data_IF_970817466328
#
_entry.id   IF_970817466328
#
_cell.length_a   1.000
_cell.length_b   1.000
_cell.length_c   1.000
_cell.angle_alpha   90.00
_cell.angle_beta   90.00
_cell.angle_gamma   90.00
#
_symmetry.space_group_name_H-M   'P 1'
#
loop_
_entity.id
_entity.type
_entity.pdbx_description
1 polymer ?
#
# COMPACT_ATOMS: atom_id res chain seq x y z
N UNK A 1 0.35 -2.52 -5.38
CA UNK A 1 -1.16 -2.10 -5.47
C UNK A 1 -1.47 -1.11 -4.36
N UNK A 2 -1.58 0.17 -5.41
CA UNK A 2 -1.89 1.42 -4.94
C UNK A 2 -3.69 2.05 -4.84
N UNK A 3 -3.47 2.92 -3.29
CA UNK A 3 -4.99 3.16 -3.08
C UNK A 3 -5.88 1.48 -3.02
N UNK A 4 -5.77 0.63 -2.60
CA UNK A 4 -6.73 -0.82 -2.69
C UNK A 4 -6.40 -1.50 -3.82
N UNK A 5 -6.41 -0.99 -4.94
CA UNK A 5 -6.81 -1.45 -6.44
C UNK A 5 -5.42 -2.49 -6.52
N UNK A 6 -5.30 -3.72 -6.77
CA UNK A 6 -4.58 -4.92 -7.10
C UNK A 6 -4.14 -4.40 -8.53
N UNK A 7 -2.77 -4.53 -8.41
CA UNK A 7 -1.91 -4.65 -10.50
C UNK A 7 -2.79 -5.78 -10.97
N UNK A 8 -2.47 -5.30 -12.26
CA UNK A 8 -2.34 -6.41 -13.56
C UNK A 8 -1.58 -7.29 -13.21
N UNK A 9 -1.80 -8.39 -12.49
CA UNK A 9 -0.33 -9.58 -12.25
C UNK A 9 0.03 -10.44 -13.44
N UNK A 10 -1.18 -10.78 -14.60
CA UNK A 10 -1.28 -11.48 -15.73
C UNK A 10 -0.42 -10.58 -16.45
N UNK A 11 -0.63 -8.91 -16.84
CA UNK A 11 -0.23 -8.28 -17.53
C UNK A 11 1.74 -7.96 -17.38
N UNK A 12 2.02 -8.32 -15.71
CA UNK A 12 3.23 -7.78 -15.01
C UNK A 12 4.02 -9.42 -15.60
N UNK A 13 3.20 -10.31 -15.60
CA UNK A 13 3.51 -11.46 -15.66
C UNK A 13 3.95 -11.64 -17.18
N UNK A 14 3.26 -11.46 -18.41
CA UNK A 14 3.94 -11.19 -19.06
C UNK A 14 4.83 -10.46 -19.77
N UNK A 15 4.82 -9.16 -19.25
CA UNK A 15 5.41 -8.43 -19.34
C UNK A 15 7.10 -8.84 -19.41
N UNK A 16 7.16 -9.40 -17.72
CA UNK A 16 8.36 -10.09 -17.21
C UNK A 16 9.13 -11.02 -17.96
N UNK A 17 7.88 -12.25 -18.62
CA UNK A 17 8.62 -13.00 -19.18
C UNK A 17 9.54 -13.82 -18.66
N UNK A 18 10.10 -14.50 -19.69
CA UNK A 18 11.30 -15.36 -18.88
C UNK A 18 12.37 -14.29 -18.40
N UNK A 19 12.68 -13.37 -17.87
CA UNK A 19 13.39 -12.27 -17.17
C UNK A 19 13.60 -12.79 -15.85
N UNK A 20 14.78 -13.18 -15.54
CA UNK A 20 15.34 -13.25 -13.82
C UNK A 20 15.06 -11.88 -13.20
N UNK A 21 13.63 -11.76 -12.80
CA UNK A 21 13.41 -10.58 -11.71
C UNK A 21 12.33 -10.55 -10.51
N UNK A 22 12.84 -10.44 -9.88
CA UNK A 22 12.20 -10.57 -8.28
C UNK A 22 11.21 -9.68 -7.94
N UNK A 23 10.07 -10.47 -7.86
CA UNK A 23 8.47 -9.34 -7.67
C UNK A 23 8.52 -8.89 -6.05
N UNK A 24 8.71 -7.95 -5.44
CA UNK A 24 8.06 -7.37 -3.99
C UNK A 24 6.67 -6.26 -4.24
N UNK A 25 5.77 -6.61 -3.92
CA UNK A 25 4.47 -5.99 -3.55
C UNK A 25 4.61 -5.33 -2.57
N UNK A 26 4.23 -3.80 -2.56
CA UNK A 26 3.82 -2.92 -1.23
C UNK A 26 2.14 -3.25 -1.28
N UNK A 27 1.86 -3.41 -0.16
CA UNK A 27 0.17 -4.09 -0.09
C UNK A 27 -0.07 -2.61 1.16
N UNK A 28 0.88 -1.76 1.67
CA UNK A 28 0.47 -1.20 2.52
C UNK A 28 -0.88 -0.21 2.18
N UNK A 29 -1.48 0.17 1.37
CA UNK A 29 -2.93 0.51 1.22
C UNK A 29 -3.92 -0.33 0.66
N UNK A 30 -3.41 -1.86 0.56
CA UNK A 30 -4.21 -2.98 -0.54
C UNK A 30 -4.64 -4.08 0.57
N UNK A 31 -4.17 -4.22 2.00
CA UNK A 31 -4.76 -5.34 2.57
C UNK A 31 -6.29 -5.76 2.74
N UNK A 32 -6.15 -6.84 2.21
CA UNK A 32 -7.35 -7.58 1.94
C UNK A 32 -8.22 -7.06 0.44
N UNK A 33 -7.27 -6.65 -0.10
CA UNK A 33 -7.54 -6.82 -1.85
C UNK A 33 -7.30 -8.38 -2.22
N UNK A 34 -7.66 -8.31 -3.69
CA UNK A 34 -7.55 -10.00 -4.14
C UNK A 34 -8.00 -9.53 -5.78
N UNK A 35 -6.29 -9.99 -6.51
CA UNK A 35 -6.77 -10.62 -8.13
C UNK A 35 -6.85 -11.84 -8.37
N UNK A 36 -8.37 -12.24 -8.76
CA UNK A 36 -8.38 -13.43 -9.51
C UNK A 36 -8.70 -14.19 -8.07
N UNK A 37 -8.89 -13.89 -7.22
CA UNK A 37 -9.41 -14.65 -5.82
C UNK A 37 -8.44 -14.87 -4.87
N UNK A 38 -6.89 -14.72 -5.40
CA UNK A 38 -5.84 -14.70 -4.44
C UNK A 38 -5.56 -13.51 -3.95
N UNK A 39 -5.25 -13.14 -2.43
CA UNK A 39 -4.71 -12.45 -1.98
C UNK A 39 -3.29 -11.34 -2.95
N UNK A 40 -3.22 -9.86 -2.53
CA UNK A 40 -2.44 -9.29 -2.76
C UNK A 40 -1.19 -9.15 -1.48
N UNK A 41 -0.31 -9.10 -2.29
CA UNK A 41 1.03 -9.38 -0.93
C UNK A 41 1.49 -10.95 -0.95
N UNK A 42 0.83 -11.79 -2.34
CA UNK A 42 1.17 -13.20 -1.97
C UNK A 42 1.36 -13.73 -3.64
N UNK A 43 1.64 -12.78 -4.43
CA UNK A 43 1.86 -13.23 -6.20
C UNK A 43 3.80 -12.65 -6.19
N UNK A 44 4.38 -12.35 -5.76
CA UNK A 44 5.61 -11.98 -5.91
C UNK A 44 6.63 -12.55 -4.29
N UNK A 45 7.84 -12.47 -4.32
CA UNK A 45 8.83 -13.02 -3.50
C UNK A 45 8.05 -13.13 -2.17
N UNK A 46 7.83 -11.88 -1.95
CA UNK A 46 7.68 -10.68 -0.44
C UNK A 46 6.33 -10.27 -1.01
N UNK A 47 5.74 -9.57 0.50
CA UNK A 47 4.60 -8.56 0.27
C UNK A 47 4.80 -7.97 1.61
N UNK A 48 4.76 -6.42 1.53
CA UNK A 48 4.67 -5.46 2.68
C UNK A 48 3.52 -5.22 3.37
N UNK A 49 3.30 -4.83 4.29
CA UNK A 49 1.45 -4.56 4.43
C UNK A 49 1.95 -3.51 5.55
N UNK A 50 1.20 -2.37 6.38
CA UNK A 50 1.30 -1.64 6.86
C UNK A 50 0.18 -1.68 7.90
N UNK A 51 0.50 -1.14 9.13
CA UNK A 51 -0.56 -0.81 10.28
C UNK A 51 -1.02 0.51 11.07
N UNK A 52 -0.36 1.09 10.01
CA UNK A 52 -0.10 2.55 10.54
C UNK A 52 -1.44 2.83 10.89
N UNK A 53 -1.92 4.29 11.49
CA UNK A 53 -3.05 4.52 12.17
C UNK A 53 -4.26 4.88 10.65
N UNK A 54 -3.48 5.00 10.14
CA UNK A 54 -4.66 5.88 9.14
C UNK A 54 -4.88 4.25 7.66
N UNK A 55 -4.28 3.18 8.28
CA UNK A 55 -4.55 1.92 7.36
C UNK A 55 -5.89 1.35 7.85
N UNK A 56 -6.15 0.24 6.65
CA UNK A 56 -7.01 -0.45 6.93
C UNK A 56 -7.24 -1.16 8.26
N UNK A 57 -6.19 -1.68 9.15
CA UNK A 57 -6.20 -1.46 10.56
C UNK A 57 -4.82 -1.14 11.20
N UNK A 58 -5.14 -0.60 12.16
CA UNK A 58 -4.16 -0.04 13.14
C UNK A 58 -3.55 -0.67 14.26
N UNK A 59 -2.18 -0.47 14.40
CA UNK A 59 -1.44 -0.19 15.68
C UNK A 59 -0.63 0.35 16.05
N UNK A 60 -0.78 1.65 15.36
CA UNK A 60 -0.50 2.67 15.86
C UNK A 60 0.63 3.03 14.91
N UNK A 61 1.63 2.06 14.95
CA UNK A 61 2.74 1.98 13.88
C UNK A 61 3.34 0.87 14.01
N UNK A 62 3.20 -0.04 12.95
CA UNK A 62 3.84 -1.36 12.48
C UNK A 62 3.94 -1.52 11.05
N UNK A 63 3.83 -2.58 10.88
CA UNK A 63 4.02 -3.31 9.34
C UNK A 63 4.23 -5.10 9.69
N UNK A 64 3.85 -5.48 8.61
CA UNK A 64 4.15 -7.36 8.66
C UNK A 64 4.78 -7.37 6.69
N UNK A 65 5.55 -7.99 6.95
CA UNK A 65 6.35 -8.79 5.53
C UNK A 65 6.31 -10.23 5.57
N UNK A 66 5.12 -10.65 4.52
CA UNK A 66 4.76 -12.35 4.31
C UNK A 66 5.83 -12.64 2.91
N UNK A 67 6.16 -13.93 3.34
CA UNK A 67 6.99 -14.39 2.32
C UNK A 67 6.49 -16.05 1.79
N UNK A 68 6.57 -17.01 1.60
CA UNK A 68 6.64 -18.29 1.33
C UNK A 68 8.00 -19.16 1.29
N UNK A 69 9.01 -17.92 0.85
CA UNK A 69 10.40 -18.21 0.91
C UNK A 69 11.11 -18.55 2.09
N UNK A 70 11.87 -19.68 2.63
CA UNK A 70 12.19 -19.90 3.90
C UNK A 70 13.21 -19.22 3.91
N UNK A 71 14.18 -19.18 3.07
CA UNK A 71 15.46 -18.36 3.07
C UNK A 71 14.80 -16.77 3.55
N UNK A 72 14.04 -16.18 2.92
CA UNK A 72 14.22 -14.70 3.51
C UNK A 72 13.11 -14.76 4.62
N UNK A 73 12.55 -15.46 5.07
CA UNK A 73 11.71 -15.72 6.56
C UNK A 73 12.87 -15.48 7.22
N UNK A 74 13.89 -16.25 7.35
CA UNK A 74 14.88 -16.30 8.53
C UNK A 74 15.61 -15.40 8.18
N UNK A 75 16.19 -14.36 7.37
CA UNK A 75 16.70 -13.24 7.06
C UNK A 75 15.84 -11.81 7.25
N UNK A 76 14.45 -11.84 7.42
CA UNK A 76 14.02 -11.13 7.82
C UNK A 76 13.85 -11.15 9.61
N UNK A 77 13.58 -12.00 10.18
CA UNK A 77 13.85 -12.55 11.32
C UNK A 77 15.07 -12.38 12.18
N UNK A 78 16.01 -12.08 11.46
CA UNK A 78 17.60 -11.96 11.86
C UNK A 78 17.87 -10.24 11.43
N UNK A 79 17.54 -9.99 10.52
CA UNK A 79 17.88 -7.95 10.33
C UNK A 79 16.74 -7.31 10.63
N UNK A 80 15.46 -7.60 11.42
CA UNK A 80 15.01 -6.84 12.12
C UNK A 80 15.08 -6.76 13.32
N UNK A 81 16.16 -7.21 13.68
CA UNK A 81 16.72 -7.54 15.47
C UNK A 81 17.78 -7.18 15.55
N UNK A 82 18.88 -6.48 14.59
CA UNK A 82 20.11 -6.25 14.63
C UNK A 82 21.19 -7.19 13.77
N UNK A 83 20.24 -8.38 13.03
CA UNK A 83 21.23 -9.59 12.72
C UNK A 83 21.35 -10.72 13.50
N UNK A 84 20.49 -10.88 14.85
CA UNK A 84 20.42 -11.85 15.94
C UNK A 84 20.31 -13.17 15.41
N UNK A 85 21.07 -13.98 15.71
CA UNK A 85 20.64 -15.24 15.46
C UNK A 85 18.95 -15.74 16.41
N UNK A 86 18.89 -15.48 17.79
CA UNK A 86 18.46 -15.53 18.74
C UNK A 86 16.90 -15.94 18.64
N UNK A 87 16.23 -15.25 17.35
CA UNK A 87 15.00 -15.83 17.29
C UNK A 87 14.69 -16.93 15.75
N UNK A 88 16.12 -17.25 15.28
CA UNK A 88 16.15 -18.11 14.14
C UNK A 88 15.84 -19.21 14.67
N UNK A 89 15.15 -20.77 14.20
CA UNK A 89 15.14 -22.04 14.45
C UNK A 89 16.61 -22.45 14.36
N UNK A 90 16.88 -23.82 14.53
CA UNK A 90 18.41 -24.60 14.72
C UNK A 90 18.43 -24.98 13.57
N UNK A 91 17.80 -25.45 12.85
CA UNK A 91 17.87 -25.36 11.08
C UNK A 91 17.89 -24.60 10.73
N UNK A 92 18.51 -23.04 9.68
CA UNK A 92 17.83 -21.82 9.27
C UNK A 92 19.28 -21.66 8.35
N UNK A 93 18.68 -21.23 7.12
CA UNK A 93 19.44 -20.34 6.27
C UNK A 93 20.90 -19.57 6.49
N UNK A 94 20.62 -18.79 7.56
CA UNK A 94 21.27 -17.51 7.85
C UNK A 94 22.80 -17.71 8.56
N UNK A 95 22.80 -18.60 9.24
CA UNK A 95 23.76 -19.17 9.84
C UNK A 95 24.19 -20.79 10.90
N UNK A 96 24.77 -21.37 10.90
CA UNK A 96 24.71 -22.58 11.93
C UNK A 96 24.66 -22.05 13.61
N UNK A 97 23.81 -22.68 14.43
CA UNK A 97 23.74 -22.40 15.45
C UNK A 97 24.88 -22.60 16.33
N UNK A 98 25.21 -22.62 17.63
CA UNK A 98 26.18 -23.03 18.47
C UNK A 98 25.38 -23.69 19.67
N UNK A 99 25.91 -24.79 19.73
CA UNK A 99 25.72 -25.59 20.61
C UNK A 99 25.99 -24.82 22.40
N UNK A 100 27.13 -24.18 22.56
CA UNK A 100 27.17 -23.15 23.33
C UNK A 100 26.49 -22.01 23.96
N UNK A 101 25.33 -22.13 24.36
CA UNK A 101 24.26 -21.26 25.28
C UNK A 101 25.01 -19.73 25.36
N UNK A 102 26.22 -19.95 26.31
CA UNK A 102 26.97 -18.66 26.43
C UNK A 102 27.19 -17.73 25.05
N UNK A 103 27.79 -18.53 24.31
CA UNK A 103 28.18 -17.65 22.71
C UNK A 103 27.05 -17.47 21.58
N UNK A 104 26.01 -18.32 21.99
CA UNK A 104 24.82 -17.84 21.22
C UNK A 104 23.90 -16.94 21.64
N UNK A 105 24.38 -16.72 22.82
CA UNK A 105 22.98 -15.88 23.55
C UNK A 105 23.10 -14.16 23.01
N UNK A 106 24.41 -14.06 22.41
CA UNK A 106 24.38 -12.77 21.93
C UNK A 106 24.91 -12.47 20.49
N UNK A 107 24.92 -13.76 20.20
CA UNK A 107 25.56 -13.74 18.55
C UNK A 107 24.84 -12.91 17.22
N UNK A 108 25.50 -12.14 16.57
CA UNK A 108 25.17 -11.34 15.79
C UNK A 108 25.74 -11.34 14.25
N UNK A 109 25.41 -11.73 13.30
CA UNK A 109 25.90 -12.50 12.13
C UNK A 109 25.76 -11.99 11.10
N UNK A 110 24.78 -10.74 10.78
CA UNK A 110 24.69 -10.44 9.86
C UNK A 110 24.41 -8.33 10.45
N UNK A 111 24.62 -7.96 9.58
CA UNK A 111 24.48 -6.01 9.88
C UNK A 111 22.71 -5.78 9.39
N UNK A 112 22.48 -5.60 10.68
CA UNK A 112 20.70 -5.48 10.51
C UNK A 112 20.25 -3.92 11.40
N UNK A 113 19.07 -3.87 11.00
CA UNK A 113 17.82 -3.01 11.88
C UNK A 113 17.56 -3.29 12.96
N UNK A 114 16.76 -2.14 14.02
CA UNK A 114 16.29 -2.01 14.98
C UNK A 114 14.38 -1.84 14.42
N UNK A 115 14.24 -3.13 13.85
CA UNK A 115 13.03 -2.77 14.24
C UNK A 115 11.75 -3.66 14.47
N UNK A 116 12.69 -4.11 15.82
CA UNK A 116 11.18 -5.02 16.33
C UNK A 116 9.87 -4.61 17.05
N UNK A 117 8.66 -5.43 16.18
CA UNK A 117 7.66 -4.50 16.93
C UNK A 117 7.61 -5.26 18.73
N UNK A 118 6.56 -3.89 19.22
CA UNK A 118 6.03 -3.84 20.31
C UNK A 118 4.58 -5.49 20.46
N UNK A 119 4.84 -6.01 21.81
CA UNK A 119 4.65 -6.66 22.23
C UNK A 119 2.92 -6.45 21.98
N UNK A 120 2.78 -5.09 22.76
CA UNK A 120 1.19 -4.19 22.53
C UNK A 120 0.51 -4.17 21.06
N UNK A 121 1.65 -3.42 20.02
CA UNK A 121 1.34 -3.76 18.66
C UNK A 121 0.62 -4.86 18.15
N UNK A 122 1.63 -5.98 18.84
CA UNK A 122 1.15 -7.27 18.26
C UNK A 122 -0.15 -7.79 19.10
N UNK A 123 -0.94 -7.47 20.16
CA UNK A 123 -1.71 -7.62 20.80
C UNK A 123 -3.39 -6.39 19.80
N UNK A 124 -2.74 -5.17 19.93
CA UNK A 124 -4.24 -4.83 18.81
C UNK A 124 -4.06 -5.27 17.70
N UNK A 125 -3.04 -5.34 16.99
CA UNK A 125 -3.00 -5.82 15.44
C UNK A 125 -4.03 -7.19 15.49
N UNK A 126 -3.95 -8.36 16.92
CA UNK A 126 -4.78 -9.64 16.16
C UNK A 126 -5.96 -9.17 17.08
N UNK A 127 -6.30 -8.32 17.73
CA UNK A 127 -8.03 -8.01 17.42
C UNK A 127 -8.36 -6.55 16.37
N UNK A 128 -7.33 -6.17 15.79
CA UNK A 128 -7.84 -5.40 14.63
C UNK A 128 -8.08 -6.42 13.31
N UNK A 129 -7.39 -7.26 13.55
CA UNK A 129 -7.74 -8.42 12.36
C UNK A 129 -9.14 -9.08 12.30
N UNK A 130 -9.22 -9.01 13.22
CA UNK A 130 -10.84 -10.27 13.12
C UNK A 130 -11.75 -9.07 13.08
N UNK A 131 -11.64 -8.10 12.80
CA UNK A 131 -12.55 -6.32 12.28
C UNK A 131 -12.25 -6.27 10.99
N UNK A 132 -11.26 -7.01 10.01
CA UNK A 132 -10.30 -6.23 8.61
C UNK A 132 -11.75 -6.60 7.62
N UNK A 133 -12.58 -7.72 7.69
CA UNK A 133 -13.29 -8.24 6.39
C UNK A 133 -14.41 -7.45 6.55
N UNK A 134 -15.15 -7.23 8.04
CA UNK A 134 -16.22 -6.02 7.62
C UNK A 134 -15.57 -4.73 7.48
N UNK A 135 -14.42 -4.45 7.50
CA UNK A 135 -14.02 -3.00 7.37
C UNK A 135 -13.48 -3.01 6.03
N UNK A 136 -13.14 -3.92 5.07
CA UNK A 136 -13.47 -4.19 3.63
C UNK A 136 -14.53 -4.42 2.99
N UNK A 137 -15.68 -4.76 3.80
CA UNK A 137 -16.92 -4.80 3.19
C UNK A 137 -17.70 -3.93 3.04
N UNK A 138 -17.50 -2.56 4.45
CA UNK A 138 -17.88 -1.74 4.27
C UNK A 138 -17.08 -0.35 3.12
N UNK A 139 -16.01 -0.78 3.15
CA UNK A 139 -15.09 -0.07 1.73
C UNK A 139 -15.75 -0.36 0.24
N UNK A 140 -15.87 -1.29 0.14
CA UNK A 140 -16.34 -1.89 -0.83
C UNK A 140 -18.01 -1.19 -0.92
N UNK A 141 -18.70 -1.17 0.07
CA UNK A 141 -20.05 -0.74 -0.01
C UNK A 141 -19.99 1.24 0.04
N UNK A 142 -19.00 1.45 0.19
CA UNK A 142 -19.04 2.69 -0.22
C UNK A 142 -18.32 3.06 -1.85
N UNK A 143 -17.32 2.63 -2.31
CA UNK A 143 -16.80 2.46 -2.99
C UNK A 143 -17.92 2.28 -4.28
N UNK A 144 -18.86 1.20 -4.31
CA UNK A 144 -20.19 0.77 -4.98
C UNK A 144 -20.62 2.47 -4.96
N UNK A 145 -21.28 3.11 -4.27
CA UNK A 145 -22.12 4.01 -4.41
C UNK A 145 -20.77 5.51 -4.94
N UNK A 146 -19.58 5.53 -4.46
CA UNK A 146 -18.71 6.72 -5.00
C UNK A 146 -18.83 6.03 -6.39
N UNK A 147 -18.62 5.25 -7.61
CA UNK A 147 -18.54 4.75 -8.39
C UNK A 147 -19.87 4.93 -9.35
N UNK A 148 -20.74 4.74 -8.51
CA UNK A 148 -22.15 5.08 -9.51
C UNK A 148 -22.72 6.63 -9.49
N UNK A 149 -22.23 7.49 -8.16
CA UNK A 149 -22.17 8.77 -8.15
C UNK A 149 -21.13 9.48 -9.16
N UNK A 150 -19.87 8.86 -9.64
CA UNK A 150 -18.92 9.77 -10.15
C UNK A 150 -18.86 9.31 -11.73
N UNK A 151 -19.27 8.24 -11.85
CA UNK A 151 -18.44 6.87 -13.42
C UNK A 151 -19.17 7.78 -14.46
N UNK A 152 -20.38 8.73 -14.33
CA UNK A 152 -20.72 9.64 -15.19
C UNK A 152 -20.43 11.51 -15.47
N UNK A 153 -19.55 11.45 -14.34
CA UNK A 153 -18.96 12.56 -14.58
C UNK A 153 -17.68 13.06 -15.70
N UNK A 154 -18.01 13.61 -16.86
CA UNK A 154 -16.94 13.94 -18.04
C UNK A 154 -15.90 14.13 -17.49
N UNK A 155 -15.74 15.14 -16.20
CA UNK A 155 -14.90 15.78 -15.35
C UNK A 155 -13.57 15.32 -14.90
N UNK A 156 -14.04 13.58 -14.54
CA UNK A 156 -12.79 13.21 -14.10
C UNK A 156 -12.97 11.71 -14.58
N UNK A 157 -11.62 11.59 -14.42
CA UNK A 157 -11.27 9.83 -14.66
C UNK A 157 -11.47 9.27 -12.73
N UNK A 158 -11.94 8.45 -13.01
CA UNK A 158 -11.79 7.69 -11.21
C UNK A 158 -11.43 6.12 -11.26
N UNK A 159 -10.68 5.50 -10.37
CA UNK A 159 -10.25 4.04 -10.60
C UNK A 159 -11.19 2.92 -11.22
N UNK A 160 -10.35 2.79 -12.16
CA UNK A 160 -11.00 0.89 -12.37
C UNK A 160 -10.21 0.52 -12.06
N UNK A 161 -11.61 -0.40 -11.04
CA UNK A 161 -11.11 -1.55 -10.17
C UNK A 161 -10.47 -2.71 -11.27
N UNK A 162 -9.35 -3.56 -10.70
CA UNK A 162 -9.24 -4.53 -11.14
C UNK A 162 -8.97 -5.71 -10.01
N UNK A 163 -9.30 -6.66 -10.14
CA UNK A 163 -9.37 -8.16 -9.52
C UNK A 163 -10.72 -7.47 -8.32
N UNK A 164 -10.81 -7.50 -7.19
CA UNK A 164 -11.04 -6.92 -5.91
C UNK A 164 -10.82 -6.14 -4.91
N UNK A 165 -10.72 -4.73 -5.21
CA UNK A 165 -9.77 -3.58 -4.53
C UNK A 165 -10.59 -3.93 -3.26
N UNK A 166 -9.77 -3.46 -1.95
CA UNK A 166 -10.31 -2.93 -1.13
C UNK A 166 -9.87 -1.33 -0.20
N UNK A 167 -9.80 -0.84 -1.60
CA UNK A 167 -10.24 0.58 -1.24
C UNK A 167 -9.96 1.63 -0.25
N UNK A 168 -8.65 1.82 -0.51
CA UNK A 168 -7.99 2.93 0.74
C UNK A 168 -8.49 4.25 0.82
N UNK A 169 -8.86 4.71 -0.96
CA UNK A 169 -9.59 5.79 -0.92
C UNK A 169 -10.30 5.97 -2.26
N UNK A 170 -10.73 7.46 -2.51
CA UNK A 170 -11.53 7.56 -3.84
C UNK A 170 -10.43 8.85 -4.59
N UNK A 171 -9.97 8.47 -5.40
CA UNK A 171 -9.14 9.05 -6.71
C UNK A 171 -9.77 9.87 -7.87
N UNK A 172 -9.57 10.91 -7.89
CA UNK A 172 -10.15 11.93 -9.15
C UNK A 172 -8.90 12.25 -9.98
N UNK A 173 -9.03 12.33 -11.29
CA UNK A 173 -7.74 12.46 -11.62
C UNK A 173 -8.95 13.89 -12.53
N UNK A 174 -8.38 14.94 -12.95
CA UNK A 174 -9.32 15.82 -13.75
C UNK A 174 -8.52 15.77 -14.58
N UNK A 175 -9.72 15.81 -16.04
CA UNK A 175 -9.94 15.75 -17.48
C UNK A 175 -9.23 17.18 -17.94
N UNK A 176 -8.27 17.18 -18.67
CA UNK A 176 -7.52 18.50 -19.30
C UNK A 176 -9.08 19.46 -20.06
N UNK A 177 -10.44 18.51 -20.35
CA UNK A 177 -10.94 18.72 -21.34
C UNK A 177 -12.17 19.01 -20.32
N UNK A 178 -12.17 19.23 -19.72
CA UNK A 178 -12.94 19.32 -18.31
C UNK A 178 -13.31 21.24 -18.41
N UNK A 179 -12.11 21.67 -18.50
CA UNK A 179 -11.30 23.14 -17.90
C UNK A 179 -11.59 23.61 -16.20
N UNK A 180 -11.63 22.36 -16.32
CA UNK A 180 -11.26 22.62 -14.45
C UNK A 180 -10.05 22.55 -14.02
N UNK A 181 -9.36 23.79 -13.10
CA UNK A 181 -8.47 23.81 -12.43
C UNK A 181 -8.24 23.05 -10.91
N UNK A 182 -7.07 22.30 -10.81
CA UNK A 182 -7.17 21.38 -9.74
C UNK A 182 -6.90 22.18 -8.25
N UNK A 183 -6.06 23.57 -8.59
CA UNK A 183 -5.78 24.13 -7.30
C UNK A 183 -7.27 25.01 -7.02
N UNK A 184 -7.82 25.13 -7.70
CA UNK A 184 -9.68 25.73 -7.31
C UNK A 184 -10.55 24.72 -7.29
N UNK A 185 -10.15 23.42 -7.84
CA UNK A 185 -11.23 22.15 -7.16
C UNK A 185 -11.23 22.06 -5.60
N UNK A 186 -9.37 21.87 -5.01
CA UNK A 186 -9.01 21.36 -3.64
C UNK A 186 -9.32 22.76 -3.18
N UNK A 187 -9.18 23.57 -3.14
CA UNK A 187 -9.44 24.75 -2.56
C UNK A 187 -11.45 24.47 -1.95
N UNK A 188 -12.17 24.12 -2.87
CA UNK A 188 -13.18 23.81 -2.90
C UNK A 188 -13.98 22.90 -2.00
N UNK A 189 -12.67 22.11 -1.88
CA UNK A 189 -12.83 20.74 -0.33
C UNK A 189 -12.20 21.51 0.39
N UNK A 190 -11.43 22.09 0.43
CA UNK A 190 -10.29 22.67 1.58
C UNK A 190 -11.48 23.55 2.42
N UNK A 191 -12.15 24.38 1.69
CA UNK A 191 -13.21 25.46 2.42
C UNK A 191 -15.26 24.54 2.82
N UNK A 192 -15.04 23.28 2.46
CA UNK A 192 -15.49 22.78 2.72
C UNK A 192 -15.79 21.75 3.50
N UNK A 193 -14.33 21.97 4.01
CA UNK A 193 -13.72 20.73 5.37
C UNK A 193 -13.49 19.38 4.24
N UNK A 194 -13.40 19.13 3.75
CA UNK A 194 -12.80 17.91 2.97
C UNK A 194 -11.50 17.45 3.06
N UNK A 195 -11.11 16.72 4.15
CA UNK A 195 -9.50 16.20 3.76
C UNK A 195 -9.24 15.61 2.50
N UNK A 196 -8.26 15.86 1.89
CA UNK A 196 -7.93 15.76 0.59
C UNK A 196 -5.94 15.35 0.22
N UNK A 197 -5.33 14.17 -0.50
CA UNK A 197 -4.13 14.43 -0.61
C UNK A 197 -3.85 14.23 -2.40
N UNK A 198 -2.19 14.40 -2.47
CA UNK A 198 -2.02 13.79 -3.69
C UNK A 198 -2.08 12.17 -4.09
N UNK A 199 -2.08 11.72 -4.91
CA UNK A 199 -1.78 10.83 -5.28
C UNK A 199 -0.44 10.29 -5.25
N UNK A 200 -0.45 9.99 -3.73
CA UNK A 200 0.91 9.79 -3.43
C UNK A 200 1.99 10.38 -3.52
N UNK A 201 3.12 9.56 -4.24
CA UNK A 201 4.11 10.97 -4.56
C UNK A 201 3.89 11.14 -6.08
N UNK A 202 3.07 10.72 -6.97
CA UNK A 202 2.67 11.22 -8.68
C UNK A 202 3.72 10.69 -9.41
N UNK A 203 4.40 12.02 -9.40
CA UNK A 203 5.48 11.93 -10.56
C UNK A 203 6.98 11.96 -9.98
N UNK A 204 7.91 10.46 -9.54
CA UNK A 204 8.62 10.58 -8.79
C UNK A 204 10.24 11.17 -9.42
N UNK A 205 9.83 11.43 -10.40
CA UNK A 205 11.50 11.68 -11.11
C UNK A 205 11.41 12.84 -10.67
N UNK A 206 10.35 14.09 -10.01
CA UNK A 206 11.20 14.95 -9.08
C UNK A 206 11.22 14.80 -7.72
N UNK A 207 11.19 13.72 -6.95
CA UNK A 207 11.87 13.87 -5.82
C UNK A 207 13.17 14.17 -5.44
N UNK A 208 13.54 15.03 -4.77
CA UNK A 208 14.64 15.64 -4.06
C UNK A 208 15.53 14.30 -4.31
N UNK A 209 14.73 13.52 -3.27
CA UNK A 209 15.46 11.94 -3.01
C UNK A 209 16.47 11.57 -3.75
N UNK A 210 15.92 11.18 -5.20
CA UNK A 210 17.08 10.95 -6.39
C UNK A 210 18.03 11.40 -6.20
N UNK A 211 18.67 12.73 -6.06
CA UNK A 211 19.90 12.66 -5.80
C UNK A 211 20.82 11.80 -5.17
N UNK A 212 20.21 11.23 -4.69
CA UNK A 212 20.90 10.02 -3.44
C UNK A 212 21.39 8.81 -4.46
N UNK A 213 20.64 8.52 -5.27
CA UNK A 213 21.07 7.24 -6.08
C UNK A 213 21.10 7.52 -7.45
N UNK A 214 21.49 5.82 -7.83
CA UNK A 214 21.92 6.28 -9.39
C UNK A 214 20.63 5.27 -9.90
N UNK A 215 19.98 6.27 -11.44
CA UNK A 215 19.13 5.88 -11.67
C UNK A 215 18.69 5.94 -12.91
N UNK A 216 18.06 5.48 -13.92
CA UNK A 216 17.89 6.02 -14.88
C UNK A 216 15.95 6.16 -15.46
N UNK A 217 15.73 6.96 -16.23
CA UNK A 217 14.20 7.46 -16.31
C UNK A 217 13.91 6.70 -17.76
N UNK A 218 13.16 5.68 -17.76
CA UNK A 218 12.94 4.83 -18.97
C UNK A 218 11.85 5.44 -19.26
N UNK A 219 12.05 6.30 -20.77
CA UNK A 219 10.76 7.12 -21.64
C UNK A 219 10.30 8.29 -20.87
N UNK A 220 9.46 8.77 -21.37
CA UNK A 220 8.90 10.05 -21.10
C UNK A 220 7.46 9.57 -20.18
N UNK A 221 7.90 9.42 -18.85
CA UNK A 221 6.92 9.19 -17.60
C UNK A 221 5.40 9.78 -18.01
N UNK A 222 4.89 10.10 -18.83
CA UNK A 222 4.20 10.83 -19.14
C UNK A 222 2.76 10.76 -18.46
N UNK A 223 2.19 9.43 -18.22
CA UNK A 223 1.35 9.13 -17.35
C UNK A 223 1.37 9.80 -15.72
N UNK A 224 2.30 9.75 -15.23
CA UNK A 224 2.74 9.72 -14.06
C UNK A 224 2.83 11.46 -13.77
N UNK A 225 3.44 12.38 -14.73
CA UNK A 225 2.88 13.36 -15.07
C UNK A 225 1.72 14.24 -14.91
N UNK A 226 0.98 13.51 -15.42
CA UNK A 226 -0.59 13.55 -15.72
C UNK A 226 -1.00 13.73 -14.73
N UNK A 227 -0.85 12.72 -13.81
CA UNK A 227 -1.09 12.19 -12.53
C UNK A 227 -1.05 13.19 -11.59
N UNK A 228 0.36 13.16 -11.50
CA UNK A 228 0.90 14.34 -10.59
C UNK A 228 0.23 15.90 -10.65
N UNK A 229 -0.22 16.34 -11.91
CA UNK A 229 -0.54 17.61 -11.96
C UNK A 229 -2.14 17.22 -11.82
N UNK A 230 -2.64 16.73 -12.28
CA UNK A 230 -4.23 16.32 -12.41
C UNK A 230 -4.86 15.52 -10.87
N UNK A 231 -4.02 14.94 -10.48
CA UNK A 231 -4.76 13.83 -9.70
C UNK A 231 -5.03 14.70 -8.06
N UNK A 232 -6.03 13.72 -7.27
CA UNK A 232 -6.09 14.02 -5.88
C UNK A 232 -7.13 12.79 -5.20
N UNK A 233 -6.36 12.44 -4.24
CA UNK A 233 -7.98 11.73 -3.89
C UNK A 233 -8.58 11.83 -2.54
N UNK A 234 -9.41 11.74 -1.88
CA UNK A 234 -9.89 11.50 -1.06
C UNK A 234 -10.40 10.10 -0.03
N UNK A 235 -10.37 10.64 1.39
CA UNK A 235 -10.21 9.02 2.06
C UNK A 235 -11.39 8.07 2.13
N UNK A 236 -11.67 6.77 1.96
CA UNK A 236 -12.39 6.02 2.52
C UNK A 236 -12.35 5.32 3.89
N UNK A 237 -13.79 5.25 4.56
CA UNK A 237 -13.07 4.37 6.05
C UNK A 237 -14.15 3.26 5.97
N UNK A 238 -14.46 2.43 7.24
CA UNK A 238 -14.93 1.41 7.38
C UNK A 238 -16.27 1.86 7.85
N UNK A 239 -16.33 3.09 7.78
CA UNK A 239 -17.97 3.66 8.29
C UNK A 239 -18.86 3.61 7.34
N UNK A 240 -19.84 4.13 7.24
CA UNK A 240 -21.06 3.82 6.22
C UNK A 240 -20.63 5.85 5.40
N UNK A 241 -20.32 5.85 4.40
CA UNK A 241 -20.10 7.36 3.95
C UNK A 241 -20.85 7.78 2.61
N UNK A 242 -22.23 7.38 2.79
CA UNK A 242 -22.89 7.56 2.01
C UNK A 242 -23.71 9.20 2.09
N UNK A 243 -23.81 10.18 3.17
CA UNK A 243 -23.65 11.10 3.22
C UNK A 243 -22.57 12.24 2.27
N UNK A 244 -21.76 11.46 3.36
CA UNK A 244 -20.50 12.49 2.67
C UNK A 244 -20.04 11.89 1.37
N UNK A 245 -19.92 10.95 0.48
CA UNK A 245 -20.20 10.86 -0.72
C UNK A 245 -21.40 12.05 -2.19
N UNK A 246 -22.64 12.21 -0.97
CA UNK A 246 -23.40 13.14 -1.52
C UNK A 246 -22.95 14.44 -1.76
N UNK A 247 -22.65 14.71 -0.38
CA UNK A 247 -21.99 16.03 -0.11
C UNK A 247 -20.35 16.35 -0.81
N UNK A 248 -19.64 15.30 -1.02
CA UNK A 248 -18.45 15.71 -2.05
C UNK A 248 -19.14 15.64 -3.52
N UNK A 249 -20.50 15.15 -4.06
CA UNK A 249 -20.81 15.31 -5.10
C UNK A 249 -21.22 17.19 -5.38
N UNK A 250 -21.82 17.70 -4.41
CA UNK A 250 -22.11 18.86 -4.54
C UNK A 250 -21.38 19.92 -4.35
N UNK A 251 -20.26 19.56 -3.95
CA UNK A 251 -19.05 20.62 -3.89
C UNK A 251 -18.18 20.41 -4.89
N UNK A 252 -18.49 19.81 -5.73
CA UNK A 252 -17.41 18.99 -6.85
C UNK A 252 -18.52 19.31 -8.07
N UNK A 253 -19.86 19.45 -7.67
CA UNK A 253 -20.39 20.26 -9.21
C UNK A 253 -20.11 21.64 -9.29
#
# INVERSE_FOLDING_TARGET
NLLGNPNDFNELTRVIGDRDMLILEDNCESMGATFQGKQCGTFGLMGSFSSFFSHHIATMEGGMVVTDDEECYHLLLALRAHGWTRNLPDNNHVADKSDNWFEESFRFVIPGYNVRPLEMSGAIGSEQLKKLPGFIEQRRKNAELFVDTFKNDDRFLIQKELGASSWFGFSFIIKESSGLNRFETLKKLEDADIEYRPIVTGDFTKSESLQYFEYEVHKNVSNAKYLDKNGFFVGNSHEDLSNQIEYLKEILS
#
